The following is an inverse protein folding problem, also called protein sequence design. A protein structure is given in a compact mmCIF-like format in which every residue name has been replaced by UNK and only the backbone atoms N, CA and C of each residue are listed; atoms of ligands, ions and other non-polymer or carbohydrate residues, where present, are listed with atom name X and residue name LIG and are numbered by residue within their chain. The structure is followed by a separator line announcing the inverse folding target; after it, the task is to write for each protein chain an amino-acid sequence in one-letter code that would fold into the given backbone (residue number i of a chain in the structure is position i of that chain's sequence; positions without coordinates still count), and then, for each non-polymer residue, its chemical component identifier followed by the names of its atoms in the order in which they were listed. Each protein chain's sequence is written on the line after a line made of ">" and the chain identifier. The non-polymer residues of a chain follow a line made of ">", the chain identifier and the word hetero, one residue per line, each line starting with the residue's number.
data_IF_724499080616
#
_entry.id   IF_724499080616
#
_cell.length_a   1.000
_cell.length_b   1.000
_cell.length_c   1.000
_cell.angle_alpha   90.00
_cell.angle_beta   90.00
_cell.angle_gamma   90.00
#
_symmetry.space_group_name_H-M   'P 1'
#
loop_
_entity.id
_entity.type
_entity.pdbx_description
1 polymer ?
#
# COMPACT_ATOMS: atom_id res chain seq x y z
N UNK A 1 -0.90 14.40 7.16
CA UNK A 1 -0.31 13.47 6.75
C UNK A 1 -1.78 12.94 6.32
N UNK A 2 -1.84 11.99 5.22
CA UNK A 2 -3.09 11.69 4.81
C UNK A 2 -2.86 10.13 4.94
N UNK A 3 -4.04 9.57 5.73
CA UNK A 3 -4.41 8.21 6.12
C UNK A 3 -4.55 7.65 4.96
N UNK A 4 -3.82 6.36 4.64
CA UNK A 4 -3.90 5.51 3.28
C UNK A 4 -5.10 4.79 3.09
N UNK A 5 -5.50 4.42 4.32
CA UNK A 5 -6.97 3.99 4.34
C UNK A 5 -7.96 4.99 3.95
N UNK A 6 -7.96 6.22 4.76
CA UNK A 6 -8.94 7.26 4.14
C UNK A 6 -9.27 7.61 3.06
N UNK A 7 -7.65 7.60 2.39
CA UNK A 7 -7.72 7.57 0.50
C UNK A 7 -8.78 6.86 0.21
N UNK A 8 -7.89 5.61 0.33
CA UNK A 8 -8.54 4.03 -0.17
C UNK A 8 -10.01 4.15 0.21
N UNK A 9 -11.17 4.95 1.31
CA UNK A 9 -12.07 4.71 1.30
C UNK A 9 -12.88 6.03 0.70
N UNK A 10 -12.08 6.90 0.00
CA UNK A 10 -12.34 8.07 -0.80
C UNK A 10 -12.39 7.29 -2.22
N UNK A 11 -11.50 6.80 -2.65
CA UNK A 11 -11.21 6.52 -4.11
C UNK A 11 -12.56 5.33 -4.07
N UNK A 12 -12.76 4.08 -3.26
CA UNK A 12 -13.46 3.57 -3.22
C UNK A 12 -14.86 3.41 -3.46
N UNK A 13 -15.06 4.66 -3.01
CA UNK A 13 -16.83 5.71 -2.84
C UNK A 13 -16.70 6.12 -4.22
N UNK A 14 -15.57 6.61 -4.40
CA UNK A 14 -15.67 6.90 -6.34
C UNK A 14 -15.65 6.27 -7.05
N UNK A 15 -15.77 4.87 -6.99
CA UNK A 15 -15.39 3.64 -7.65
C UNK A 15 -17.24 3.27 -8.16
N UNK A 16 -17.36 2.81 -6.57
CA UNK A 16 -18.92 2.58 -6.32
C UNK A 16 -19.99 3.71 -6.81
N UNK A 17 -19.66 4.64 -6.95
CA UNK A 17 -20.04 5.91 -7.27
C UNK A 17 -20.38 5.90 -9.19
N UNK A 18 -19.46 6.00 -9.38
CA UNK A 18 -18.87 5.35 -11.43
C UNK A 18 -19.94 4.10 -12.16
N UNK A 19 -19.76 2.71 -10.85
CA UNK A 19 -20.91 1.71 -11.22
C UNK A 19 -22.46 2.10 -11.01
N UNK A 20 -22.99 2.70 -10.02
CA UNK A 20 -24.15 3.54 -10.18
C UNK A 20 -24.51 4.49 -9.48
N UNK A 21 -24.36 5.61 -9.98
CA UNK A 21 -24.54 7.13 -9.93
C UNK A 21 -25.65 7.35 -8.84
N UNK A 22 -25.47 8.12 -7.84
CA UNK A 22 -26.45 8.74 -7.07
C UNK A 22 -26.87 7.51 -6.08
N UNK A 23 -26.10 6.41 -6.05
CA UNK A 23 -26.92 5.51 -5.04
C UNK A 23 -26.28 5.64 -3.64
N UNK A 24 -24.74 6.13 -3.83
CA UNK A 24 -23.81 5.76 -2.49
C UNK A 24 -23.79 7.15 -2.14
N UNK A 25 -23.53 7.17 -0.87
CA UNK A 25 -23.43 8.68 0.07
C UNK A 25 -21.95 8.66 1.04
N UNK A 26 -21.76 9.35 1.11
CA UNK A 26 -20.44 9.34 2.53
C UNK A 26 -20.69 10.18 3.93
N UNK A 27 -20.31 9.75 5.00
CA UNK A 27 -19.96 9.91 6.05
C UNK A 27 -18.90 10.14 6.84
N UNK A 28 -18.38 11.77 6.46
CA UNK A 28 -16.97 11.69 7.49
C UNK A 28 -17.12 11.95 8.97
N UNK A 29 -16.31 11.06 9.46
CA UNK A 29 -16.46 10.92 10.95
C UNK A 29 -15.39 11.60 11.32
N UNK A 30 -15.01 12.86 11.78
CA UNK A 30 -13.76 13.14 13.03
C UNK A 30 -14.06 14.10 14.03
N UNK A 31 -13.12 14.56 14.77
CA UNK A 31 -13.57 15.04 15.86
C UNK A 31 -14.71 16.40 16.12
N UNK A 32 -14.69 16.73 14.79
CA UNK A 32 -15.47 18.23 14.55
C UNK A 32 -16.33 17.93 13.61
N UNK A 33 -16.42 16.49 13.03
CA UNK A 33 -17.12 15.96 11.87
C UNK A 33 -18.07 14.83 12.37
N UNK A 34 -19.85 14.77 11.50
CA UNK A 34 -20.06 13.90 12.11
C UNK A 34 -20.85 12.92 13.53
N UNK A 35 -21.82 14.55 13.45
CA UNK A 35 -22.61 14.60 14.90
C UNK A 35 -23.60 13.15 14.77
N UNK A 36 -24.01 12.67 16.27
CA UNK A 36 -25.03 11.83 16.35
C UNK A 36 -26.51 11.62 15.69
N UNK A 37 -26.17 13.11 15.13
CA UNK A 37 -27.80 13.51 13.94
C UNK A 37 -27.49 13.26 12.58
N UNK A 38 -26.25 13.22 12.45
CA UNK A 38 -25.47 13.18 10.79
C UNK A 38 -25.59 11.58 10.70
N UNK A 39 -24.94 10.88 12.44
CA UNK A 39 -25.01 9.33 12.11
C UNK A 39 -26.41 8.66 11.70
N UNK A 40 -27.39 9.41 12.37
CA UNK A 40 -28.62 8.65 12.70
C UNK A 40 -29.63 9.00 10.67
N UNK A 41 -29.04 10.33 10.71
CA UNK A 41 -29.57 10.51 9.11
C UNK A 41 -29.22 9.22 8.43
N UNK A 42 -27.57 9.41 8.12
CA UNK A 42 -27.33 8.72 7.08
C UNK A 42 -27.10 7.34 6.98
N UNK A 43 -27.16 7.09 8.05
CA UNK A 43 -27.41 5.42 8.37
C UNK A 43 -29.01 5.05 7.92
N UNK A 44 -29.69 6.03 8.76
CA UNK A 44 -31.07 5.99 8.51
C UNK A 44 -31.98 5.49 7.35
N UNK A 45 -31.54 5.90 5.86
CA UNK A 45 -31.53 6.56 4.53
C UNK A 45 -31.01 5.04 3.91
N UNK A 46 -29.83 4.78 4.43
CA UNK A 46 -28.61 3.73 3.96
C UNK A 46 -29.71 1.96 3.90
N UNK A 47 -29.61 1.59 2.55
CA UNK A 47 -29.65 -0.21 3.14
C UNK A 47 -28.81 -0.93 3.20
N UNK A 48 -27.44 -0.40 3.28
CA UNK A 48 -25.95 -1.09 3.83
C UNK A 48 -24.78 -0.40 3.70
N UNK A 49 -24.23 -0.52 4.35
CA UNK A 49 -22.90 0.59 5.28
C UNK A 49 -21.74 -0.29 4.95
N UNK A 50 -20.81 0.54 4.31
CA UNK A 50 -19.02 -0.05 4.32
C UNK A 50 -18.47 0.82 5.36
N UNK A 51 -17.70 0.34 6.03
CA UNK A 51 -16.53 1.05 6.97
C UNK A 51 -15.35 0.59 6.57
N UNK A 52 -14.11 1.68 6.64
CA UNK A 52 -12.47 0.97 6.24
C UNK A 52 -11.80 0.88 7.87
N UNK A 53 -11.42 -0.12 7.88
CA UNK A 53 -10.65 -0.13 9.41
C UNK A 53 -8.98 -0.40 9.10
N UNK A 54 -7.66 -0.05 9.72
CA UNK A 54 -7.86 1.02 10.69
C UNK A 54 -7.73 2.56 10.45
N UNK A 55 -8.50 3.16 10.64
CA UNK A 55 -8.54 4.81 10.14
C UNK A 55 -7.58 5.82 11.10
N UNK A 56 -6.83 6.61 11.59
CA UNK A 56 -5.87 6.71 11.90
C UNK A 56 -6.35 8.22 12.74
N UNK A 57 -7.37 8.88 12.22
CA UNK A 57 -8.37 10.07 12.88
C UNK A 57 -9.18 9.53 14.06
N UNK A 58 -9.38 8.07 13.59
CA UNK A 58 -10.79 7.76 14.90
C UNK A 58 -10.41 6.88 15.55
N UNK A 59 -8.77 7.17 16.45
CA UNK A 59 -8.38 7.35 17.78
C UNK A 59 -8.87 7.51 18.94
N UNK A 60 -9.21 8.82 18.46
CA UNK A 60 -9.84 9.31 19.82
C UNK A 60 -11.53 9.49 19.82
N UNK A 61 -12.02 9.07 19.06
CA UNK A 61 -13.55 8.94 18.29
C UNK A 61 -13.95 7.70 17.72
N UNK A 62 -13.55 6.68 18.22
CA UNK A 62 -13.96 5.01 17.73
C UNK A 62 -15.44 4.89 18.23
N UNK A 63 -15.99 5.60 19.18
CA UNK A 63 -17.04 5.55 19.51
C UNK A 63 -18.29 5.87 18.20
N UNK A 64 -17.65 7.00 17.30
CA UNK A 64 -18.38 7.21 16.28
C UNK A 64 -18.56 5.85 15.21
N UNK A 65 -18.13 5.73 14.69
CA UNK A 65 -17.91 4.57 13.73
C UNK A 65 -18.76 3.29 14.04
N UNK A 66 -18.18 2.81 15.66
CA UNK A 66 -19.51 1.92 16.36
C UNK A 66 -20.66 1.89 16.46
N UNK A 67 -21.11 3.56 17.08
CA UNK A 67 -22.42 4.01 17.04
C UNK A 67 -23.08 3.55 15.25
N UNK A 68 -22.24 4.12 14.12
CA UNK A 68 -22.86 3.62 13.34
C UNK A 68 -23.19 2.55 12.78
N UNK A 69 -22.49 1.61 12.78
CA UNK A 69 -21.86 0.53 12.46
C UNK A 69 -23.23 -0.48 13.61
N UNK A 70 -23.38 -0.33 14.55
CA UNK A 70 -25.04 -0.36 15.54
C UNK A 70 -26.27 -0.03 15.04
N UNK A 71 -26.08 1.37 15.03
CA UNK A 71 -27.47 1.76 14.06
C UNK A 71 -27.90 0.76 12.76
N UNK A 72 -26.77 0.76 12.05
CA UNK A 72 -27.04 -0.11 11.00
C UNK A 72 -27.44 -1.23 11.35
N UNK A 73 -26.75 -2.31 12.04
CA UNK A 73 -27.19 -3.57 12.62
C UNK A 73 -28.93 -3.52 13.20
N UNK A 74 -29.03 -2.55 14.39
CA UNK A 74 -30.32 -2.42 14.94
C UNK A 74 -31.60 -2.06 13.75
N UNK A 75 -31.32 -1.86 12.55
CA UNK A 75 -31.84 -1.46 11.41
C UNK A 75 -31.83 -3.04 10.24
N UNK A 76 -31.63 -3.57 10.80
CA UNK A 76 -31.05 -4.92 9.79
C UNK A 76 -30.58 -4.50 8.75
N UNK A 77 -29.46 -3.59 8.50
CA UNK A 77 -28.98 -3.41 7.14
C UNK A 77 -28.01 -4.31 7.39
N UNK A 78 -27.16 -4.71 5.63
CA UNK A 78 -25.89 -5.53 5.85
C UNK A 78 -25.01 -4.16 6.21
N UNK A 79 -24.09 -4.96 6.96
CA UNK A 79 -22.43 -4.14 7.22
C UNK A 79 -21.02 -4.21 6.80
N UNK A 80 -20.69 -4.13 5.85
CA UNK A 80 -19.62 -4.95 5.45
C UNK A 80 -18.20 -3.67 5.74
N UNK A 81 -17.69 -4.26 6.62
CA UNK A 81 -16.08 -3.59 6.99
C UNK A 81 -14.86 -4.23 5.83
N UNK A 82 -14.12 -3.11 6.02
CA UNK A 82 -12.61 -3.27 4.88
C UNK A 82 -11.68 -3.18 6.20
N UNK A 83 -10.97 -4.37 5.80
CA UNK A 83 -9.91 -4.46 6.97
C UNK A 83 -8.29 -4.45 6.88
N UNK A 84 -7.75 -3.79 6.59
CA UNK A 84 -6.29 -3.44 6.09
C UNK A 84 -5.37 -3.64 6.82
N UNK A 85 -5.05 -4.38 8.34
CA UNK A 85 -4.36 -4.49 8.88
C UNK A 85 -4.90 -5.92 10.17
N UNK A 86 -3.90 -6.39 10.61
CA UNK A 86 -4.74 -7.15 11.90
C UNK A 86 -3.35 -7.03 12.96
N UNK A 87 -2.45 -7.70 12.70
CA UNK A 87 -0.88 -8.50 13.48
C UNK A 87 -0.43 -7.29 13.84
N UNK A 88 -0.02 -6.15 13.15
CA UNK A 88 0.46 -5.20 13.49
C UNK A 88 -0.47 -4.24 14.14
N UNK A 89 -1.46 -4.57 14.38
CA UNK A 89 -2.20 -3.35 15.44
C UNK A 89 -1.89 -3.83 17.09
N UNK A 90 -1.18 -2.73 17.81
CA UNK A 90 -1.38 -3.39 19.14
C UNK A 90 -2.83 -3.44 19.57
N UNK A 91 -2.14 -4.69 20.78
CA UNK A 91 -3.81 -5.59 21.18
C UNK A 91 -4.46 -5.16 21.78
N UNK A 92 -4.36 -3.37 22.42
CA UNK A 92 -5.48 -2.53 23.02
C UNK A 92 -6.35 -2.05 21.86
N UNK A 93 -5.80 -1.90 20.79
CA UNK A 93 -6.68 -1.47 19.04
C UNK A 93 -7.17 -2.61 18.89
N UNK A 94 -6.43 -3.90 18.62
CA UNK A 94 -7.61 -5.31 18.59
C UNK A 94 -8.59 -5.51 19.46
N UNK A 95 -8.72 -5.30 20.78
CA UNK A 95 -9.58 -5.08 21.35
C UNK A 95 -10.62 -3.93 21.18
N UNK A 96 -10.60 -2.58 21.03
CA UNK A 96 -11.31 -2.01 20.41
C UNK A 96 -11.52 -1.73 19.05
N UNK A 97 -11.51 -2.99 17.96
CA UNK A 97 -12.29 -3.28 17.14
C UNK A 97 -13.32 -3.83 16.75
N UNK A 98 -12.77 -5.00 18.12
CA UNK A 98 -13.53 -5.94 17.92
C UNK A 98 -15.39 -6.16 18.10
N UNK A 99 -16.03 -4.98 18.64
CA UNK A 99 -16.92 -4.28 18.44
C UNK A 99 -17.45 -4.25 16.95
N UNK A 100 -16.86 -3.49 16.47
CA UNK A 100 -17.07 -3.38 14.66
C UNK A 100 -16.86 -4.73 13.99
N UNK A 101 -16.08 -5.72 14.44
CA UNK A 101 -15.74 -6.90 13.54
C UNK A 101 -17.00 -7.89 14.01
N UNK A 102 -17.84 -7.44 15.36
CA UNK A 102 -18.93 -8.47 15.60
C UNK A 102 -20.24 -7.31 15.40
N UNK A 103 -20.29 -6.64 14.80
CA UNK A 103 -20.93 -5.91 14.23
C UNK A 103 -21.18 -6.27 12.49
N UNK A 104 -20.04 -6.80 12.17
CA UNK A 104 -20.15 -6.78 10.40
C UNK A 104 -20.67 -8.18 9.89
N UNK A 105 -21.32 -8.26 8.79
CA UNK A 105 -22.07 -9.43 8.28
C UNK A 105 -20.71 -9.99 7.42
N UNK A 106 -19.95 -9.03 6.63
CA UNK A 106 -19.04 -9.43 6.36
C UNK A 106 -17.65 -8.91 6.51
N UNK A 107 -16.36 -9.38 6.05
CA UNK A 107 -15.48 -8.44 6.61
C UNK A 107 -14.22 -8.75 4.96
N UNK A 108 -14.08 -7.33 4.56
CA UNK A 108 -13.25 -7.69 3.21
C UNK A 108 -12.04 -7.22 3.78
N UNK A 109 -10.85 -8.25 3.22
CA UNK A 109 -9.75 -8.67 3.24
C UNK A 109 -8.81 -7.78 2.22
N UNK A 110 -7.37 -8.02 1.93
CA UNK A 110 -6.74 -7.48 0.78
C UNK A 110 -5.74 -8.52 0.67
N UNK A 111 -5.63 -9.16 1.63
CA UNK A 111 -4.62 -10.72 1.89
C UNK A 111 -4.59 -11.67 2.57
N UNK A 112 -4.92 -12.75 2.37
CA UNK A 112 -4.19 -14.20 2.54
C UNK A 112 -4.11 -13.84 3.86
N UNK A 113 -2.72 -13.62 3.58
CA UNK A 113 -1.82 -13.44 5.38
C UNK A 113 -2.69 -12.72 6.54
N UNK A 114 -3.26 -11.58 6.04
CA UNK A 114 -4.13 -10.90 7.46
C UNK A 114 -5.29 -11.51 7.31
N UNK A 115 -5.75 -12.70 6.60
CA UNK A 115 -6.63 -13.05 7.11
C UNK A 115 -6.29 -14.66 7.99
N UNK A 116 -4.78 -15.10 7.36
CA UNK A 116 -4.70 -16.08 8.57
C UNK A 116 -4.05 -15.36 9.90
N UNK A 117 -3.43 -14.22 9.83
CA UNK A 117 -3.33 -13.28 11.17
C UNK A 117 -4.84 -13.71 11.99
N UNK A 118 -5.95 -13.02 11.42
CA UNK A 118 -7.16 -13.03 12.10
C UNK A 118 -7.34 -14.60 12.80
N UNK A 119 -7.14 -15.21 11.61
CA UNK A 119 -7.75 -16.75 12.12
C UNK A 119 -6.82 -16.92 13.62
N UNK A 120 -6.18 -16.77 13.63
CA UNK A 120 -4.30 -17.30 14.93
C UNK A 120 -4.89 -16.25 15.86
N UNK A 121 -5.59 -15.21 15.91
CA UNK A 121 -6.02 -14.30 17.07
C UNK A 121 -6.99 -15.41 17.99
N UNK A 122 -6.23 -15.01 19.26
CA UNK A 122 -7.00 -16.28 20.23
C UNK A 122 -8.62 -15.79 20.98
N UNK A 123 -9.06 -14.29 20.45
CA UNK A 123 -9.95 -13.89 21.44
C UNK A 123 -10.61 -13.80 19.37
N UNK A 124 -10.62 -13.05 18.54
CA UNK A 124 -10.74 -12.55 17.60
C UNK A 124 -11.08 -13.72 16.17
N UNK A 125 -10.02 -15.09 16.09
CA UNK A 125 -10.09 -15.55 15.45
C UNK A 125 -11.37 -16.75 14.66
N UNK A 126 -11.91 -16.85 15.19
CA UNK A 126 -13.72 -16.84 14.97
C UNK A 126 -14.17 -16.33 14.20
N UNK A 127 -14.03 -15.00 14.21
CA UNK A 127 -14.59 -14.16 12.95
C UNK A 127 -14.14 -14.27 11.71
N UNK A 128 -12.63 -15.01 11.42
CA UNK A 128 -12.30 -15.10 10.63
C UNK A 128 -13.25 -16.55 9.09
N UNK A 129 -14.30 -16.70 9.64
CA UNK A 129 -15.20 -17.17 9.10
C UNK A 129 -16.04 -16.42 8.21
N UNK A 130 -16.17 -15.02 8.05
CA UNK A 130 -16.70 -13.96 8.05
C UNK A 130 -15.62 -13.39 7.01
N UNK A 131 -14.40 -13.98 6.99
CA UNK A 131 -13.66 -12.88 5.91
C UNK A 131 -13.95 -13.67 4.65
N UNK A 132 -13.91 -12.52 3.08
CA UNK A 132 -13.75 -12.89 2.18
C UNK A 132 -12.63 -11.67 1.42
N UNK A 133 -11.83 -12.52 0.45
CA UNK A 133 -11.03 -11.56 -0.09
C UNK A 133 -11.45 -10.81 -1.19
N UNK A 134 -10.37 -9.83 -1.46
CA UNK A 134 -10.86 -8.37 -2.45
C UNK A 134 -10.01 -7.96 -3.26
N UNK A 135 -9.50 -8.19 -4.57
CA UNK A 135 -8.58 -7.42 -5.10
C UNK A 135 -8.01 -6.01 -4.65
N UNK A 136 -7.27 -5.59 -4.14
CA UNK A 136 -6.15 -4.38 -3.74
C UNK A 136 -6.06 -3.55 -5.09
N UNK A 137 -6.76 -1.91 -4.97
CA UNK A 137 -6.02 -0.98 -6.27
C UNK A 137 -5.04 -0.35 -6.05
N UNK A 138 -4.09 -0.12 -6.55
CA UNK A 138 -3.53 1.33 -6.40
C UNK A 138 -3.62 2.18 -5.43
N UNK A 139 -3.30 2.89 -5.10
CA UNK A 139 -3.62 4.12 -4.32
C UNK A 139 -3.82 5.20 -5.11
N UNK A 140 -2.71 5.73 -5.85
CA UNK A 140 -2.49 6.71 -6.47
C UNK A 140 -2.04 6.47 -8.07
N UNK A 141 -3.31 6.96 -8.25
CA UNK A 141 -3.52 7.28 -10.41
C UNK A 141 -1.99 7.83 -10.87
N UNK A 142 -1.83 7.17 -11.85
CA UNK A 142 -0.80 8.26 -12.90
C UNK A 142 -1.54 8.90 -12.95
N UNK A 143 -0.88 9.94 -13.36
CA UNK A 143 -1.51 11.69 -14.01
C UNK A 143 -1.30 11.99 -15.27
N UNK A 144 -2.22 12.58 -15.86
CA UNK A 144 -2.02 12.83 -17.52
C UNK A 144 -0.73 13.63 -17.83
N UNK A 145 -0.22 14.59 -16.54
CA UNK A 145 0.74 15.28 -16.95
C UNK A 145 1.84 14.71 -15.70
N UNK A 146 3.11 15.10 -15.71
CA UNK A 146 4.30 14.61 -14.26
C UNK A 146 4.58 16.41 -14.45
N UNK A 147 4.93 16.50 -12.84
CA UNK A 147 5.07 17.73 -12.83
C UNK A 147 6.97 17.42 -12.63
N UNK A 148 7.45 19.03 -12.83
CA UNK A 148 8.68 19.12 -12.62
C UNK A 148 9.33 19.78 -11.42
N UNK A 149 10.35 19.10 -10.82
CA UNK A 149 10.88 19.83 -9.50
C UNK A 149 12.47 19.74 -9.48
N UNK A 150 13.09 20.33 -8.47
CA UNK A 150 14.92 20.00 -8.76
C UNK A 150 15.04 18.69 -8.13
N UNK A 151 14.68 18.33 -7.38
CA UNK A 151 14.89 16.41 -7.23
C UNK A 151 14.73 15.72 -8.63
N UNK A 152 13.44 16.09 -9.18
CA UNK A 152 13.39 15.46 -10.59
C UNK A 152 14.64 15.83 -11.27
N UNK A 153 14.93 17.21 -11.90
CA UNK A 153 16.13 17.44 -12.33
C UNK A 153 17.09 17.26 -12.14
N UNK A 154 17.63 16.66 -10.63
CA UNK A 154 18.87 15.79 -10.30
C UNK A 154 18.90 14.69 -10.82
N UNK A 155 17.52 14.22 -10.39
CA UNK A 155 17.63 12.37 -10.54
C UNK A 155 18.05 12.07 -12.43
N UNK A 156 17.01 13.13 -13.16
CA UNK A 156 17.35 13.29 -14.71
C UNK A 156 18.96 13.00 -14.94
N UNK A 157 19.25 14.25 -14.49
CA UNK A 157 20.99 14.57 -14.93
C UNK A 157 21.90 13.26 -14.13
N UNK A 158 21.65 13.02 -12.97
CA UNK A 158 22.17 11.62 -12.62
C UNK A 158 21.78 10.34 -13.98
N UNK A 159 20.96 10.30 -14.32
CA UNK A 159 20.72 9.29 -15.63
C UNK A 159 21.54 9.90 -17.21
N UNK A 160 21.72 11.08 -17.54
CA UNK A 160 22.10 11.45 -18.79
C UNK A 160 23.34 11.32 -18.25
N UNK A 161 24.23 11.74 -16.88
CA UNK A 161 25.47 10.57 -16.77
C UNK A 161 26.07 9.63 -16.20
N UNK A 162 24.99 8.91 -16.85
CA UNK A 162 24.89 6.74 -16.67
C UNK A 162 24.93 6.40 -15.53
N UNK A 163 24.11 7.43 -14.49
CA UNK A 163 23.85 6.37 -13.39
C UNK A 163 23.14 5.57 -13.48
N UNK A 164 22.65 4.09 -12.95
CA UNK A 164 21.80 3.70 -12.55
C UNK A 164 20.94 4.59 -11.64
N UNK A 165 19.51 4.82 -11.84
CA UNK A 165 18.68 5.15 -10.68
C UNK A 165 17.60 4.08 -10.21
N UNK A 166 17.97 3.65 -8.92
CA UNK A 166 16.88 2.86 -8.10
C UNK A 166 16.13 3.36 -7.46
N UNK A 167 14.44 2.73 -7.47
CA UNK A 167 13.73 3.89 -7.11
C UNK A 167 12.93 2.98 -5.61
N UNK A 168 12.51 3.57 -4.45
CA UNK A 168 11.75 2.91 -2.95
C UNK A 168 10.65 4.07 -3.09
N UNK A 169 9.30 3.50 -2.88
CA UNK A 169 8.60 4.72 -3.24
C UNK A 169 7.33 3.81 -1.83
N UNK A 170 7.25 5.11 -1.13
CA UNK A 170 6.84 4.93 0.02
C UNK A 170 7.29 5.17 1.44
N UNK A 171 6.71 5.14 2.71
CA UNK A 171 6.99 5.08 4.26
C UNK A 171 8.00 4.79 3.91
N UNK A 172 9.23 4.77 5.13
CA UNK A 172 10.21 4.43 5.79
C UNK A 172 10.45 3.95 6.87
N UNK A 173 10.31 2.68 7.09
CA UNK A 173 10.41 2.05 8.48
C UNK A 173 10.79 0.32 8.33
N UNK A 174 11.10 -0.43 9.99
CA UNK A 174 12.24 -1.23 9.63
C UNK A 174 11.39 -2.38 9.08
N UNK A 175 10.20 -2.48 8.56
CA UNK A 175 9.64 -3.74 7.87
C UNK A 175 9.70 -3.70 6.22
N UNK A 176 9.95 -2.25 6.23
CA UNK A 176 10.83 -2.52 4.77
C UNK A 176 12.09 -2.68 3.96
N UNK A 177 12.97 -2.70 5.42
CA UNK A 177 14.40 -2.77 5.52
C UNK A 177 15.17 -2.22 4.47
N UNK A 178 15.13 -1.01 4.89
CA UNK A 178 15.80 0.34 4.10
C UNK A 178 17.36 0.02 4.37
N UNK A 179 17.79 -0.63 5.32
CA UNK A 179 19.27 -0.79 5.22
C UNK A 179 19.85 -1.70 4.34
N UNK A 180 18.71 -3.15 3.85
CA UNK A 180 19.44 -4.05 2.77
C UNK A 180 19.29 -3.18 1.29
N UNK A 181 18.55 -2.09 1.28
CA UNK A 181 18.46 -1.57 -0.11
C UNK A 181 19.67 -0.65 -0.30
N UNK A 182 20.59 0.09 0.98
CA UNK A 182 21.53 0.36 0.89
C UNK A 182 22.71 -1.03 0.66
N UNK A 183 22.69 -1.76 1.35
CA UNK A 183 23.33 -2.77 0.96
C UNK A 183 23.48 -3.31 -0.48
N UNK A 184 22.68 -2.92 -1.32
CA UNK A 184 21.97 -3.55 -2.51
C UNK A 184 22.87 -2.28 -3.52
N UNK A 185 22.54 -1.48 -3.16
CA UNK A 185 23.45 -0.07 -3.70
C UNK A 185 24.80 -0.33 -3.59
N UNK A 186 25.25 -0.49 -2.74
CA UNK A 186 27.02 -0.94 -1.78
C UNK A 186 27.44 -2.10 -3.06
N UNK A 187 26.27 -3.36 -3.55
CA UNK A 187 26.95 -4.28 -4.17
C UNK A 187 27.01 -4.04 -5.47
N UNK A 188 26.12 -3.29 -5.94
CA UNK A 188 25.88 -2.72 -7.57
C UNK A 188 27.09 -1.65 -7.82
N UNK A 189 28.23 -1.24 -7.06
CA UNK A 189 28.96 0.04 -6.80
C UNK A 189 30.11 -0.62 -6.64
N UNK A 190 30.05 -1.74 -5.73
CA UNK A 190 31.54 -2.88 -6.02
C UNK A 190 31.53 -3.65 -6.98
N UNK A 191 30.47 -3.79 -8.17
CA UNK A 191 30.44 -4.39 -8.99
C UNK A 191 30.75 -3.46 -10.64
N UNK A 192 30.92 -2.03 -10.59
CA UNK A 192 31.62 -1.17 -11.56
C UNK A 192 29.82 -0.59 -11.79
N UNK A 193 28.52 -0.55 -10.94
CA UNK A 193 27.77 0.15 -11.62
C UNK A 193 27.96 1.30 -11.10
N UNK A 194 27.50 2.20 -11.46
CA UNK A 194 27.45 3.93 -11.23
C UNK A 194 26.02 3.57 -10.28
N UNK A 195 25.49 3.28 -8.82
CA UNK A 195 23.91 3.23 -8.66
C UNK A 195 23.54 4.97 -8.14
N UNK A 196 22.43 5.52 -7.68
CA UNK A 196 21.71 5.92 -7.24
C UNK A 196 20.96 5.97 -6.78
N UNK A 197 20.54 5.58 -5.43
CA UNK A 197 19.59 4.93 -4.39
C UNK A 197 18.44 6.08 -4.64
N UNK A 198 16.86 6.49 -5.04
CA UNK A 198 16.09 7.36 -4.33
C UNK A 198 15.32 6.78 -3.38
N UNK A 199 15.18 7.33 -2.13
CA UNK A 199 13.78 7.20 -1.33
C UNK A 199 12.83 7.91 -1.79
N UNK A 200 11.59 7.53 -2.38
CA UNK A 200 10.41 8.71 -2.90
C UNK A 200 9.88 8.43 -1.51
N UNK A 201 9.62 9.15 -0.65
CA UNK A 201 8.80 9.30 0.83
C UNK A 201 9.67 9.69 2.18
N UNK A 202 9.23 9.07 3.24
CA UNK A 202 9.38 9.68 4.42
C UNK A 202 9.92 9.09 5.69
N UNK A 203 10.39 8.68 6.61
CA UNK A 203 10.64 8.21 7.64
C UNK A 203 9.26 8.09 8.94
N UNK A 204 8.96 7.03 9.24
CA UNK A 204 7.90 7.22 10.01
C UNK A 204 8.06 7.11 11.30
N UNK A 205 7.72 8.68 11.89
CA UNK A 205 8.58 9.21 13.34
C UNK A 205 8.07 8.38 14.32
N UNK A 206 7.30 6.72 14.07
CA UNK A 206 6.74 6.49 15.31
C UNK A 206 7.82 5.28 15.43
N UNK A 207 8.64 5.32 14.82
CA UNK A 207 9.70 4.34 15.19
C UNK A 207 11.10 4.77 15.51
N UNK A 208 11.54 4.89 17.16
CA UNK A 208 12.70 5.54 17.40
C UNK A 208 13.89 4.87 16.19
N UNK A 209 15.28 5.67 16.33
CA UNK A 209 15.91 5.37 15.55
C UNK A 209 16.10 4.85 14.16
N UNK A 210 15.11 4.87 13.42
CA UNK A 210 15.47 4.21 11.92
C UNK A 210 16.07 5.09 10.99
N UNK A 211 15.46 6.24 11.20
CA UNK A 211 16.86 7.29 10.27
C UNK A 211 17.84 7.77 11.03
N UNK A 212 18.30 7.65 12.02
CA UNK A 212 19.61 7.57 12.36
C UNK A 212 20.25 6.24 12.46
N UNK A 213 19.38 4.87 12.43
CA UNK A 213 20.49 3.91 11.98
C UNK A 213 20.16 3.74 10.58
N UNK A 214 19.62 4.42 9.53
CA UNK A 214 19.99 4.43 8.53
C UNK A 214 21.07 5.35 7.73
N UNK A 215 21.25 6.80 8.53
CA UNK A 215 22.09 7.52 8.19
C UNK A 215 23.61 7.05 8.83
N UNK A 216 23.48 6.38 9.44
CA UNK A 216 25.17 5.78 10.63
C UNK A 216 25.06 4.85 9.32
N UNK A 217 24.11 4.32 8.71
CA UNK A 217 24.48 2.74 7.45
C UNK A 217 25.36 3.36 6.40
N UNK A 218 23.80 4.85 5.86
CA UNK A 218 24.74 5.33 4.63
C UNK A 218 26.02 5.66 4.96
N UNK A 219 26.51 6.24 6.27
CA UNK A 219 27.84 6.57 6.55
C UNK A 219 28.87 5.61 6.24
N UNK A 220 28.53 4.36 7.16
CA UNK A 220 29.12 3.27 6.89
C UNK A 220 29.83 2.74 5.82
N UNK A 221 28.86 2.83 4.99
CA UNK A 221 28.52 2.27 3.43
C UNK A 221 29.58 3.03 2.22
N UNK A 222 29.73 4.80 3.08
CA UNK A 222 30.09 5.42 2.03
C UNK A 222 29.16 5.98 0.73
N UNK A 223 27.83 6.18 1.22
CA UNK A 223 26.85 6.22 0.47
C UNK A 223 26.22 7.33 0.54
N UNK A 224 26.90 8.86 0.68
CA UNK A 224 26.31 9.74 0.92
C UNK A 224 26.05 10.44 -0.55
N UNK A 225 26.78 10.07 -1.36
CA UNK A 225 26.57 10.78 -2.48
C UNK A 225 25.81 10.00 -3.49
N UNK A 226 25.32 8.31 -3.03
CA UNK A 226 24.93 7.20 -3.49
C UNK A 226 23.45 7.22 -3.20
N UNK A 227 22.41 8.13 -2.22
CA UNK A 227 21.23 8.31 -1.88
C UNK A 227 20.69 9.24 -1.69
N UNK A 228 19.50 9.27 -1.90
CA UNK A 228 18.74 10.44 -1.87
C UNK A 228 17.34 9.88 -1.14
N UNK A 229 17.04 10.69 -0.16
CA UNK A 229 15.47 10.95 0.27
C UNK A 229 14.70 11.58 0.18
N UNK A 230 13.86 11.69 -0.87
CA UNK A 230 12.87 12.98 -0.81
C UNK A 230 12.16 13.66 0.02
N UNK A 231 11.74 12.69 0.95
CA UNK A 231 10.57 13.42 2.16
C UNK A 231 9.46 12.95 1.74
N UNK A 232 8.10 13.57 2.40
CA UNK A 232 7.14 13.07 1.72
C UNK A 232 6.75 13.96 0.64
N UNK A 233 6.40 13.79 -0.54
CA UNK A 233 5.94 14.04 -1.54
C UNK A 233 4.05 14.06 -1.69
N UNK A 234 3.58 15.51 -1.60
CA UNK A 234 1.79 15.17 -1.59
C UNK A 234 1.67 15.02 -3.15
N UNK A 235 2.13 15.73 -4.12
CA UNK A 235 1.53 15.56 -5.28
C UNK A 235 1.60 14.15 -5.97
N UNK A 236 0.76 13.72 -6.83
CA UNK A 236 0.79 12.61 -7.50
C UNK A 236 1.95 12.98 -8.78
N UNK A 237 1.30 14.21 -9.56
CA UNK A 237 1.95 14.42 -10.57
C UNK A 237 3.66 14.47 -10.01
N UNK A 238 3.92 15.20 -9.49
CA UNK A 238 5.51 15.39 -8.65
C UNK A 238 5.78 13.59 -8.70
N UNK A 239 5.06 12.57 -7.70
CA UNK A 239 5.69 11.46 -7.30
C UNK A 239 5.78 10.73 -8.95
N UNK A 240 4.86 11.24 -10.28
CA UNK A 240 5.02 10.16 -11.06
C UNK A 240 6.19 11.08 -11.80
N UNK A 241 6.46 11.95 -11.60
CA UNK A 241 7.84 12.81 -12.00
C UNK A 241 8.57 12.24 -12.17
N UNK A 242 9.26 11.79 -10.13
CA UNK A 242 10.46 11.36 -9.70
C UNK A 242 10.42 9.97 -10.26
N UNK A 243 9.33 8.51 -10.40
CA UNK A 243 9.15 7.74 -11.08
C UNK A 243 9.63 7.43 -12.64
N UNK A 244 9.45 8.60 -13.39
CA UNK A 244 9.75 8.88 -14.41
C UNK A 244 11.61 8.61 -15.05
N UNK A 245 12.32 9.05 -13.78
CA UNK A 245 13.69 9.37 -13.21
C UNK A 245 14.28 7.57 -13.05
N UNK A 246 13.69 6.61 -12.81
CA UNK A 246 13.69 5.76 -11.74
C UNK A 246 14.04 4.61 -12.69
N UNK A 247 15.12 4.07 -13.17
CA UNK A 247 15.39 2.64 -13.70
C UNK A 247 14.88 1.40 -13.43
N UNK A 248 14.78 1.08 -12.04
CA UNK A 248 13.73 0.16 -11.82
C UNK A 248 14.07 0.04 -10.42
N UNK A 249 12.27 -0.25 -9.48
CA UNK A 249 11.89 0.19 -8.10
C UNK A 249 12.53 -1.46 -7.53
N UNK A 250 13.15 -1.12 -6.21
CA UNK A 250 13.62 -2.13 -5.44
C UNK A 250 12.89 -2.26 -3.79
N UNK A 251 12.12 -3.31 -3.42
CA UNK A 251 11.16 -3.13 -2.04
C UNK A 251 11.92 -4.95 -1.72
N UNK A 252 13.32 -4.79 -0.51
CA UNK A 252 13.36 -5.83 0.37
C UNK A 252 12.54 -5.76 1.79
N UNK A 253 11.28 -6.52 1.41
CA UNK A 253 10.41 -6.14 2.58
C UNK A 253 10.66 -7.93 3.56
N UNK A 254 10.92 -7.73 4.26
CA UNK A 254 10.83 -8.78 6.02
C UNK A 254 9.86 -9.68 5.85
N UNK A 255 8.63 -9.06 5.96
CA UNK A 255 7.98 -10.09 5.61
C UNK A 255 7.06 -10.70 4.28
N UNK A 256 7.97 -10.27 2.75
CA UNK A 256 7.24 -10.40 1.91
C UNK A 256 6.88 -9.77 1.06
N UNK A 257 6.23 -10.03 -0.03
CA UNK A 257 5.15 -8.91 -0.83
C UNK A 257 4.01 -9.29 -0.15
N UNK A 258 3.02 -8.96 -0.38
CA UNK A 258 1.62 -9.02 0.23
C UNK A 258 0.92 -8.55 -0.62
N UNK A 259 -0.36 -9.04 -0.97
CA UNK A 259 -1.29 -8.06 -1.79
C UNK A 259 -1.95 -7.05 -1.16
N UNK A 260 -1.47 -7.03 -0.27
CA UNK A 260 -2.02 -5.34 0.53
C UNK A 260 -1.20 -4.25 0.21
N UNK A 261 0.13 -4.47 -0.36
CA UNK A 261 1.06 -3.77 -0.66
C UNK A 261 0.85 -2.43 -1.76
N UNK A 262 -0.27 -1.70 -1.87
CA UNK A 262 -0.35 -0.65 -2.66
C UNK A 262 0.52 0.09 -3.67
N UNK A 263 1.81 0.24 -2.95
CA UNK A 263 2.83 1.05 -3.16
C UNK A 263 3.51 0.34 -4.40
N UNK A 264 3.67 -0.65 -4.28
CA UNK A 264 4.24 -1.53 -4.85
C UNK A 264 3.52 -1.78 -6.74
N UNK A 265 2.02 -1.52 -6.35
CA UNK A 265 1.17 -1.25 -7.81
C UNK A 265 1.36 -0.22 -8.00
N UNK A 266 1.51 1.27 -6.99
CA UNK A 266 1.76 2.62 -7.84
C UNK A 266 2.84 2.50 -8.60
N UNK A 267 4.27 1.79 -8.24
CA UNK A 267 5.56 1.97 -9.05
C UNK A 267 5.19 1.12 -10.09
N UNK A 268 4.56 0.15 -10.36
CA UNK A 268 4.46 -0.85 -11.49
C UNK A 268 3.15 -0.29 -12.61
N UNK A 269 2.97 0.62 -12.34
CA UNK A 269 2.45 1.53 -13.68
C UNK A 269 3.04 2.83 -14.03
N UNK A 270 4.27 2.29 -13.40
CA UNK A 270 5.62 3.46 -14.55
C UNK A 270 5.79 2.09 -15.23
N UNK A 271 5.43 1.36 -15.73
CA UNK A 271 6.33 0.20 -16.46
C UNK A 271 7.70 -0.57 -16.38
N UNK A 272 7.87 0.02 -15.34
CA UNK A 272 9.52 0.28 -14.74
C UNK A 272 9.44 -1.48 -14.38
N UNK A 273 10.73 -2.39 -14.00
CA UNK A 273 10.63 -3.53 -13.36
C UNK A 273 10.71 -3.52 -11.80
N UNK A 274 10.06 -3.71 -11.32
CA UNK A 274 9.88 -3.95 -9.50
C UNK A 274 10.15 -5.14 -8.80
N UNK A 275 11.32 -4.72 -8.22
CA UNK A 275 11.86 -6.19 -7.77
C UNK A 275 12.01 -5.67 -5.94
N UNK A 276 11.35 -7.04 -6.05
CA UNK A 276 10.77 -7.25 -4.47
C UNK A 276 10.90 -8.79 -4.04
N UNK A 277 10.66 -8.60 -2.67
CA UNK A 277 11.40 -9.91 -1.31
C UNK A 277 9.81 -11.08 -2.39
N UNK A 278 9.88 -12.15 -2.51
CA UNK A 278 8.99 -13.36 -2.95
C UNK A 278 7.73 -13.22 -1.19
N UNK A 279 6.64 -13.69 -2.00
CA UNK A 279 5.29 -14.17 -1.18
C UNK A 279 6.07 -15.20 0.25
N UNK A 280 5.45 -15.21 1.43
CA UNK A 280 5.77 -16.09 2.45
C UNK A 280 4.69 -17.27 1.77
N UNK A 281 3.83 -17.48 1.69
CA UNK A 281 2.60 -18.32 0.83
C UNK A 281 2.35 -17.77 -0.34
N UNK A 282 2.76 -19.44 -1.27
CA UNK A 282 2.53 -19.67 -2.38
C UNK A 282 0.85 -19.02 -3.01
N UNK A 283 -0.16 -18.89 -2.28
CA UNK A 283 -1.70 -18.46 -2.29
C UNK A 283 -2.16 -17.22 -2.25
N UNK A 284 -0.75 -16.15 -1.62
CA UNK A 284 -1.01 -14.67 -1.42
C UNK A 284 -1.75 -14.17 -2.58
N UNK A 285 -1.53 -14.51 -3.74
CA UNK A 285 -2.03 -13.98 -5.01
C UNK A 285 -3.24 -14.47 -5.73
N UNK A 286 -3.42 -15.64 -4.85
CA UNK A 286 -4.77 -16.12 -5.71
C UNK A 286 -6.08 -16.00 -6.29
N UNK A 287 -6.23 -14.91 -5.25
CA UNK A 287 -7.64 -13.75 -5.28
C UNK A 287 -7.53 -12.58 -6.71
N UNK A 288 -6.05 -12.49 -6.61
CA UNK A 288 -5.73 -10.93 -6.91
C UNK A 288 -5.57 -11.36 -8.91
N UNK A 289 -5.94 -11.83 -9.96
CA UNK A 289 -5.39 -12.24 -10.92
C UNK A 289 -4.56 -10.95 -11.53
N UNK A 290 -4.89 -9.87 -11.80
CA UNK A 290 -4.29 -8.57 -12.05
C UNK A 290 -2.59 -8.62 -11.32
N UNK A 291 -2.77 -9.26 -9.90
CA UNK A 291 -1.94 -9.06 -8.99
C UNK A 291 -0.41 -10.38 -10.15
N UNK A 292 -1.12 -11.44 -10.47
CA UNK A 292 -0.72 -12.46 -10.73
C UNK A 292 0.20 -12.02 -12.11
N UNK A 293 -0.83 -11.76 -12.61
CA UNK A 293 -0.38 -11.22 -13.93
C UNK A 293 0.98 -10.20 -14.31
N UNK A 294 0.79 -9.23 -13.26
CA UNK A 294 2.29 -8.56 -13.14
C UNK A 294 3.35 -9.38 -13.05
N UNK A 295 3.29 -10.34 -12.29
CA UNK A 295 4.79 -11.43 -11.83
C UNK A 295 4.59 -12.40 -13.23
N UNK A 296 3.95 -12.94 -13.74
CA UNK A 296 3.97 -14.00 -15.10
C UNK A 296 4.29 -13.04 -15.87
N UNK A 297 4.19 -11.46 -16.36
CA UNK A 297 4.69 -10.85 -17.45
C UNK A 297 6.28 -9.97 -17.02
N UNK A 298 6.34 -10.33 -15.56
CA UNK A 298 7.58 -9.33 -15.35
C UNK A 298 7.82 -8.06 -15.17
N UNK A 299 6.91 -7.92 -14.53
CA UNK A 299 6.64 -6.69 -14.43
C UNK A 299 7.18 -6.29 -12.74
N UNK A 300 6.80 -7.65 -12.06
CA UNK A 300 7.60 -7.11 -10.65
C UNK A 300 7.94 -8.87 -10.74
N UNK A 301 9.20 -8.81 -10.21
CA UNK A 301 10.37 -9.58 -10.56
C UNK A 301 10.26 -9.92 -8.54
N UNK A 302 10.10 -11.47 -8.48
CA UNK A 302 9.69 -11.73 -7.17
C UNK A 302 12.10 -12.16 -6.81
N UNK A 303 12.61 -12.10 -5.50
CA UNK A 303 13.22 -12.76 -4.93
C UNK A 303 12.98 -13.36 -4.07
N UNK A 304 13.68 -14.30 -4.05
CA UNK A 304 13.13 -15.66 -3.25
C UNK A 304 13.66 -14.95 -1.57
N UNK A 305 12.69 -15.59 -0.59
CA UNK A 305 13.20 -14.80 0.52
C UNK A 305 13.78 -16.09 1.64
N UNK A 306 14.95 -14.71 2.19
CA UNK A 306 16.40 -14.98 2.97
C UNK A 306 17.41 -15.11 1.62
N UNK A 307 16.94 -14.52 0.36
CA UNK A 307 18.40 -14.06 -0.29
C UNK A 307 19.12 -12.94 0.49
N UNK A 308 20.27 -13.31 -0.11
CA UNK A 308 21.70 -12.15 0.19
C UNK A 308 21.19 -10.89 -0.86
N UNK A 309 21.70 -9.77 -0.07
CA UNK A 309 21.76 -8.58 -1.38
C UNK A 309 22.46 -8.89 -2.38
N UNK A 310 23.16 -9.73 -2.82
CA UNK A 310 23.66 -10.27 -4.05
C UNK A 310 22.73 -10.20 -5.06
N UNK A 311 21.58 -11.22 -4.62
CA UNK A 311 20.16 -11.42 -5.33
C UNK A 311 19.26 -10.33 -5.71
N UNK A 312 19.23 -9.50 -4.91
CA UNK A 312 18.17 -8.32 -5.77
C UNK A 312 19.17 -7.28 -6.55
N UNK A 313 20.71 -7.52 -6.18
CA UNK A 313 21.52 -6.39 -7.12
C UNK A 313 21.09 -7.61 -9.02
N UNK A 314 21.83 -8.91 -8.91
CA UNK A 314 21.49 -10.03 -9.99
C UNK A 314 20.08 -9.27 -10.84
N UNK A 315 19.20 -9.17 -9.70
CA UNK A 315 17.61 -9.28 -10.32
C UNK A 315 17.37 -7.76 -10.95
N UNK A 316 18.13 -6.81 -10.58
CA UNK A 316 17.76 -5.20 -10.96
C UNK A 316 18.86 -5.58 -12.35
N UNK A 317 20.31 -5.91 -12.33
CA UNK A 317 20.55 -6.36 -13.56
C UNK A 317 20.50 -7.01 -14.22
N UNK A 318 19.55 -8.14 -14.83
CA UNK A 318 18.78 -9.02 -15.37
C UNK A 318 16.95 -8.05 -15.54
N UNK A 319 16.72 -7.99 -15.01
CA UNK A 319 15.13 -6.67 -15.21
C UNK A 319 15.73 -5.75 -16.07
N UNK A 320 16.98 -4.98 -16.19
CA UNK A 320 16.86 -4.31 -17.38
C UNK A 320 17.39 -4.13 -18.26
N UNK A 321 17.72 -5.41 -18.73
CA UNK A 321 18.25 -6.38 -20.28
C UNK A 321 16.67 -6.62 -21.03
N UNK A 322 15.38 -6.61 -20.24
CA UNK A 322 14.53 -7.45 -20.43
C UNK A 322 13.40 -6.14 -20.95
N UNK A 323 12.73 -6.41 -21.80
CA UNK A 323 11.23 -5.62 -22.01
C UNK A 323 10.33 -6.00 -21.92
N UNK A 324 9.59 -5.69 -20.37
CA UNK A 324 8.62 -5.60 -19.57
C UNK A 324 7.41 -5.40 -20.80
N UNK A 325 6.93 -6.79 -21.43
CA UNK A 325 5.61 -7.06 -22.26
C UNK A 325 4.08 -7.10 -21.19
N UNK A 326 4.23 -6.44 -20.03
CA UNK A 326 2.69 -5.86 -19.74
C UNK A 326 2.39 -4.80 -20.04
N UNK A 327 0.76 -5.10 -20.53
CA UNK A 327 -0.10 -4.39 -20.86
C UNK A 327 -0.90 -2.83 -20.43
N UNK A 328 -0.31 -2.07 -20.77
CA UNK A 328 -0.70 -0.71 -20.62
C UNK A 328 -1.70 -0.85 -18.71
N UNK A 329 -1.67 -0.19 -17.72
CA UNK A 329 -1.98 -0.31 -16.96
C UNK A 329 -3.43 0.25 -16.82
N UNK A 330 -4.34 -0.21 -16.53
CA UNK A 330 -5.49 0.56 -16.46
C UNK A 330 -6.23 0.80 -14.95
N UNK A 331 -6.25 1.83 -14.00
CA UNK A 331 -6.06 2.16 -13.21
C UNK A 331 -7.73 2.22 -12.54
N UNK A 332 -8.53 2.56 -13.59
CA UNK A 332 -10.04 2.78 -13.69
C UNK A 332 -10.82 1.13 -13.55
N UNK A 333 -10.67 0.59 -14.10
CA UNK A 333 -10.78 -1.19 -14.21
C UNK A 333 -9.89 -2.13 -12.67
N UNK A 334 -8.94 -1.61 -12.38
CA UNK A 334 -8.84 -1.82 -10.76
C UNK A 334 -9.39 -1.24 -9.89
N UNK A 335 -10.03 -0.33 -10.10
CA UNK A 335 -10.71 0.16 -9.09
C UNK A 335 -12.04 -0.52 -8.87
N UNK A 336 -12.59 -0.57 -10.57
CA UNK A 336 -13.66 -1.07 -10.52
C UNK A 336 -13.79 -3.04 -10.00
N UNK A 337 -13.01 -3.46 -10.35
CA UNK A 337 -12.62 -4.92 -10.16
C UNK A 337 -12.81 -4.74 -8.32
N UNK A 338 -12.09 -4.19 -7.55
CA UNK A 338 -11.94 -4.02 -6.22
C UNK A 338 -13.92 -3.78 -6.02
N UNK A 339 -14.59 -2.29 -6.42
CA UNK A 339 -15.50 -1.74 -5.91
C UNK A 339 -16.59 -2.83 -6.19
N UNK A 340 -16.97 -3.57 -7.08
CA UNK A 340 -17.48 -5.00 -7.50
C UNK A 340 -17.38 -6.21 -6.64
N UNK A 341 -16.21 -6.48 -6.47
CA UNK A 341 -16.23 -7.27 -5.06
C UNK A 341 -16.29 -7.13 -4.03
N UNK A 342 -16.81 -5.60 -3.84
CA UNK A 342 -16.96 -5.03 -2.25
C UNK A 342 -18.85 -4.96 -2.27
N UNK A 343 -19.17 -4.55 -3.29
CA UNK A 343 -20.40 -4.28 -3.73
C UNK A 343 -21.36 -5.78 -3.58
N UNK A 344 -20.82 -6.80 -3.93
CA UNK A 344 -20.79 -8.37 -4.26
C UNK A 344 -21.35 -8.71 -2.71
N UNK A 345 -20.79 -8.09 -1.48
CA UNK A 345 -20.89 -8.37 0.15
C UNK A 345 -22.37 -7.44 0.58
N UNK A 346 -23.14 -6.33 -0.88
CA UNK A 346 -23.78 -5.60 -0.04
C UNK A 346 -25.23 -6.00 -0.28
#
# INVERSE_FOLDING_TARGET
>A
MQCGVGQFTRLLYEAIEKLDPGRSTTLTLTQSQGSVADIRRAVGSAQSTVCSFPIVAWKRVIWRPLLALAIARLRRQRVVLVQHEWESLHWLRRLTYLPALLLANTIVMFSPQVRRELARDPVAGWIAAKCVLAPLPPNIEAPSQTADSPLRQRLKAARENGRLVIGHFGSIYPGKQPNTLLNVTAVLRARGRNPLTVYIGSFIKAFDNVEADFQARVSELNLLEDVIVSGYVDSSAEVFGLFGEVDAFCYPLEEGLTARRASILTAAQTGRPVIVTGPAEADEFDHHLRFKELIEHGAIVLVPRGSDDSAYADAIVASLKQSTAYPPFDFENWWKDAAEAIEAQL
#
